data_IF_477377459722
#
_entry.id   IF_477377459722
#
_cell.length_a   1.000
_cell.length_b   1.000
_cell.length_c   1.000
_cell.angle_alpha   90.00
_cell.angle_beta   90.00
_cell.angle_gamma   90.00
#
_symmetry.space_group_name_H-M   'P 1'
#
loop_
_entity.id
_entity.type
_entity.pdbx_description
1 polymer ?
#
# COMPACT_ATOMS: atom_id res chain seq x y z
N UNK A 1 -12.47 6.82 21.75
CA UNK A 1 -12.09 6.66 20.10
C UNK A 1 -13.03 5.40 19.59
N UNK A 2 -13.58 5.68 18.65
CA UNK A 2 -14.34 4.98 17.69
C UNK A 2 -13.06 3.82 16.45
N UNK A 3 -12.84 2.93 16.78
CA UNK A 3 -11.37 2.34 15.83
C UNK A 3 -10.64 1.70 16.47
N UNK A 4 -9.95 0.46 16.24
CA UNK A 4 -9.28 -0.69 16.35
C UNK A 4 -8.09 -0.39 17.65
N UNK A 5 -8.33 -0.87 18.50
CA UNK A 5 -7.25 -0.89 19.78
C UNK A 5 -5.91 -1.43 19.57
N UNK A 6 -5.15 -0.70 18.93
CA UNK A 6 -3.54 -0.68 18.46
C UNK A 6 -3.29 -0.65 19.53
N UNK A 7 -2.31 -1.23 20.10
CA UNK A 7 -1.49 -1.44 21.83
C UNK A 7 0.24 -1.34 21.32
N UNK A 8 0.48 -1.76 19.93
CA UNK A 8 2.05 -2.12 19.96
C UNK A 8 2.14 -2.64 18.30
N UNK A 9 3.21 -3.00 17.74
CA UNK A 9 3.51 -3.60 16.51
C UNK A 9 2.44 -4.39 15.84
N UNK A 10 1.84 -4.49 14.87
CA UNK A 10 1.26 -5.32 14.07
C UNK A 10 1.87 -6.39 13.89
N UNK A 11 3.02 -6.16 12.82
CA UNK A 11 4.01 -6.90 11.90
C UNK A 11 5.24 -7.72 12.92
N UNK A 12 5.07 -8.55 12.71
CA UNK A 12 4.92 -10.14 12.06
C UNK A 12 3.68 -10.70 12.94
N UNK A 13 3.24 -10.14 13.89
CA UNK A 13 2.10 -11.15 14.68
C UNK A 13 0.32 -11.13 13.92
N UNK A 14 -0.23 -10.19 13.17
CA UNK A 14 -1.07 -10.27 12.24
C UNK A 14 -0.58 -10.23 10.69
N UNK A 15 -1.38 -10.90 10.21
CA UNK A 15 -1.75 -10.39 8.41
C UNK A 15 -2.25 -9.23 8.30
N UNK A 16 -2.38 -8.32 7.50
CA UNK A 16 -2.96 -6.97 6.80
C UNK A 16 -4.11 -7.57 5.76
N UNK A 17 -4.69 -7.55 5.92
CA UNK A 17 -6.11 -8.01 4.44
C UNK A 17 -6.38 -6.36 4.33
N UNK A 18 -5.74 -6.33 3.18
CA UNK A 18 -6.56 -4.55 2.52
C UNK A 18 -7.36 -4.26 1.21
N UNK A 19 -8.20 -3.68 1.35
CA UNK A 19 -8.67 -3.20 0.07
C UNK A 19 -8.12 -1.95 0.15
N UNK A 20 -7.42 -1.81 -1.22
CA UNK A 20 -6.95 -0.79 -1.95
C UNK A 20 -8.46 0.42 -3.07
N UNK A 21 -7.61 1.32 -3.02
CA UNK A 21 -8.31 2.28 -3.93
C UNK A 21 -8.76 3.52 -3.74
N UNK A 22 -10.27 4.50 -4.64
CA UNK A 22 -10.11 5.92 -4.50
C UNK A 22 -11.65 5.63 -4.03
N UNK A 23 -13.00 5.90 -3.17
CA UNK A 23 -14.03 6.17 -3.19
C UNK A 23 -14.50 6.95 -4.66
N UNK A 24 -14.14 7.85 -4.53
CA UNK A 24 -14.70 8.40 -6.67
C UNK A 24 -14.80 7.81 -7.28
N UNK A 25 -13.92 7.07 -7.41
CA UNK A 25 -13.68 6.07 -9.04
C UNK A 25 -14.09 4.11 -8.98
N UNK A 26 -15.05 4.01 -9.38
CA UNK A 26 -14.99 2.55 -9.97
C UNK A 26 -14.01 1.70 -10.90
N UNK A 27 -12.58 2.37 -10.85
CA UNK A 27 -11.65 2.17 -11.83
C UNK A 27 -10.41 2.37 -10.88
N UNK A 28 -10.27 2.84 -9.78
CA UNK A 28 -9.32 2.58 -8.79
C UNK A 28 -9.11 1.63 -7.88
N UNK A 29 -9.84 0.96 -7.93
CA UNK A 29 -10.07 -0.17 -6.60
C UNK A 29 -10.99 -0.43 -5.64
N UNK A 30 -10.98 -1.49 -5.11
CA UNK A 30 -12.27 -1.76 -4.32
C UNK A 30 -12.92 -0.95 -3.45
N UNK A 31 -12.46 0.14 -2.85
CA UNK A 31 -13.04 1.33 -2.57
C UNK A 31 -13.86 2.11 -3.00
N UNK A 32 -13.85 2.14 -4.22
CA UNK A 32 -14.50 3.41 -5.19
C UNK A 32 -15.79 2.21 -6.19
N UNK A 33 -15.15 0.73 -6.24
CA UNK A 33 -15.93 -0.42 -7.12
C UNK A 33 -16.93 -0.56 -6.62
N UNK A 34 -17.66 -0.56 -5.43
CA UNK A 34 -18.70 -1.12 -4.41
C UNK A 34 -19.39 -0.22 -3.43
N UNK A 35 -20.68 -0.01 -3.20
CA UNK A 35 -21.05 0.53 -2.29
C UNK A 35 -20.15 -0.09 -0.87
N UNK A 36 -20.59 1.45 0.16
CA UNK A 36 -19.25 1.12 1.22
C UNK A 36 -20.15 -0.10 1.93
N UNK A 37 -21.08 -0.74 1.87
CA UNK A 37 -21.56 -1.81 3.02
C UNK A 37 -21.57 -3.13 2.60
N UNK A 38 -21.46 -3.31 1.07
CA UNK A 38 -21.01 -4.14 -0.19
C UNK A 38 -20.02 -4.14 0.50
N UNK A 39 -18.98 -3.70 0.04
CA UNK A 39 -17.26 -3.55 0.24
C UNK A 39 -16.71 -3.52 1.19
N UNK A 40 -16.92 -3.32 2.58
CA UNK A 40 -16.92 -3.95 3.96
C UNK A 40 -17.04 -5.63 4.15
N UNK A 41 -18.42 -6.13 3.35
CA UNK A 41 -18.93 -7.52 3.67
C UNK A 41 -17.88 -8.45 2.57
N UNK A 42 -17.39 -7.74 1.75
CA UNK A 42 -16.53 -8.11 0.63
C UNK A 42 -15.34 -8.50 1.45
N UNK A 43 -14.79 -7.03 2.04
CA UNK A 43 -13.17 -7.71 2.92
C UNK A 43 -13.79 -8.67 3.90
N UNK A 44 -14.88 -8.79 4.66
CA UNK A 44 -14.81 -9.72 6.08
C UNK A 44 -14.89 -11.15 4.99
N UNK A 45 -15.25 -11.76 4.16
CA UNK A 45 -15.32 -12.89 3.36
C UNK A 45 -13.70 -12.99 2.78
N UNK A 46 -13.01 -12.45 2.64
CA UNK A 46 -11.88 -11.73 2.00
C UNK A 46 -10.84 -12.76 3.17
N UNK A 47 -10.90 -11.45 4.41
CA UNK A 47 -10.43 -11.87 5.57
C UNK A 47 -10.55 -13.38 6.01
N UNK A 48 -11.89 -13.59 6.08
CA UNK A 48 -12.57 -14.98 6.73
C UNK A 48 -11.18 -16.47 5.85
N UNK A 49 -11.21 -15.87 4.17
CA UNK A 49 -10.12 -17.27 3.76
C UNK A 49 -8.79 -16.92 3.99
N UNK A 50 -8.03 -15.84 4.79
CA UNK A 50 -6.74 -15.84 5.26
C UNK A 50 -6.81 -16.44 5.98
N UNK A 51 -7.33 -16.24 7.30
CA UNK A 51 -7.80 -16.86 8.13
C UNK A 51 -8.10 -18.10 8.75
N UNK A 52 -8.59 -18.92 8.21
CA UNK A 52 -8.52 -20.25 7.40
C UNK A 52 -7.09 -20.84 7.01
N UNK A 53 -6.68 -20.02 6.04
CA UNK A 53 -5.29 -20.79 5.13
C UNK A 53 -4.30 -20.53 6.33
N UNK A 54 -4.06 -19.31 7.30
CA UNK A 54 -2.82 -19.53 8.52
C UNK A 54 -3.09 -19.26 9.55
N UNK A 55 -2.42 -19.58 10.71
CA UNK A 55 -2.34 -19.22 11.69
C UNK A 55 -2.05 -17.70 12.53
N UNK A 56 -2.07 -16.65 11.53
CA UNK A 56 -1.42 -15.26 12.09
C UNK A 56 -3.09 -15.02 12.33
N UNK A 57 -3.33 -14.05 12.89
CA UNK A 57 -4.67 -13.61 12.86
C UNK A 57 -5.04 -12.36 11.66
N UNK A 58 -6.30 -12.09 11.70
CA UNK A 58 -6.01 -11.12 10.50
C UNK A 58 -6.43 -9.53 11.26
N UNK A 59 -5.93 -8.57 10.36
CA UNK A 59 -6.11 -7.38 10.87
C UNK A 59 -6.35 -6.74 9.03
N UNK A 60 -7.62 -6.61 8.89
CA UNK A 60 -8.46 -5.45 8.36
C UNK A 60 -7.86 -4.25 7.76
N UNK A 61 -7.92 -3.73 6.94
CA UNK A 61 -7.29 -2.36 6.10
C UNK A 61 -8.13 -1.71 5.27
N UNK A 62 -8.50 -0.31 5.09
CA UNK A 62 -8.93 0.03 3.73
C UNK A 62 -7.52 0.76 3.33
N UNK A 63 -7.17 0.49 2.28
CA UNK A 63 -6.57 1.71 1.84
C UNK A 63 -5.98 2.40 0.57
N UNK A 64 -6.77 3.95 1.54
CA UNK A 64 -7.22 4.81 0.70
C UNK A 64 -6.01 5.80 -0.62
N UNK A 65 -6.04 5.92 -1.66
CA UNK A 65 -5.03 6.93 -2.52
C UNK A 65 -5.78 8.30 -2.10
N UNK A 66 -4.98 8.74 -1.02
CA UNK A 66 -4.90 10.36 -0.54
C UNK A 66 -4.90 11.21 -1.19
N UNK A 67 -3.31 10.81 -1.82
CA UNK A 67 -2.63 11.86 -2.98
C UNK A 67 -3.10 11.23 -4.33
N UNK A 68 -3.03 11.52 -5.27
CA UNK A 68 -3.29 10.93 -6.57
C UNK A 68 -2.65 11.61 -7.63
N UNK A 69 -1.36 11.32 -8.06
CA UNK A 69 -0.80 11.92 -9.18
C UNK A 69 -1.73 12.14 -10.76
N UNK A 70 -2.16 13.16 -11.27
CA UNK A 70 -2.61 13.43 -12.15
C UNK A 70 -2.21 14.24 -13.57
N UNK A 71 -2.49 13.55 -14.82
CA UNK A 71 -2.40 13.53 -15.58
C UNK A 71 -1.74 15.42 -16.25
N UNK A 72 -2.32 15.88 -15.50
CA UNK A 72 -2.44 17.50 -15.75
C UNK A 72 -2.01 18.00 -14.30
N UNK A 73 -0.89 19.41 -14.70
CA UNK A 73 -0.86 20.17 -13.12
C UNK A 73 -1.54 20.84 -12.86
N UNK A 74 -1.89 20.89 -11.07
CA UNK A 74 -2.87 21.35 -10.14
C UNK A 74 -2.62 22.83 -10.55
N UNK A 75 -2.72 23.84 -9.68
CA UNK A 75 -3.21 25.29 -9.13
C UNK A 75 -1.47 25.72 -9.11
N UNK A 76 -0.81 24.84 -7.95
CA UNK A 76 0.35 24.88 -7.99
C UNK A 76 1.72 24.32 -8.80
N UNK A 77 0.95 24.40 -9.75
CA UNK A 77 1.80 23.19 -11.01
C UNK A 77 1.93 21.86 -10.92
N UNK A 78 2.04 21.79 -9.76
CA UNK A 78 2.33 20.13 -9.23
C UNK A 78 1.20 19.00 -9.91
N UNK A 79 1.76 17.50 -10.82
CA UNK A 79 0.96 17.32 -11.05
C UNK A 79 0.46 16.14 -10.16
N UNK A 80 -0.25 16.46 -9.38
CA UNK A 80 -1.58 15.60 -8.16
C UNK A 80 -2.23 16.35 -7.59
N UNK A 81 -2.96 15.79 -7.02
CA UNK A 81 -4.55 15.98 -6.36
C UNK A 81 -4.71 15.63 -4.77
N UNK A 82 -4.75 16.43 -3.99
CA UNK A 82 -5.06 16.10 -2.58
C UNK A 82 -6.96 15.33 -2.55
N UNK A 83 -7.07 14.43 -2.09
CA UNK A 83 -8.56 14.41 -1.47
C UNK A 83 -8.65 15.35 -0.63
N UNK A 84 -9.62 15.69 -0.67
CA UNK A 84 -10.41 16.60 0.67
C UNK A 84 -10.45 15.94 1.78
N UNK A 85 -10.43 16.87 3.07
CA UNK A 85 -10.28 16.37 4.17
C UNK A 85 -11.82 15.57 4.73
N UNK A 86 -12.85 15.59 3.74
CA UNK A 86 -14.60 15.31 3.93
C UNK A 86 -13.93 13.70 3.32
N UNK A 87 -13.51 13.78 2.27
CA UNK A 87 -12.80 12.18 2.18
C UNK A 87 -12.04 11.47 2.67
N UNK A 88 -11.19 11.80 3.42
CA UNK A 88 -10.38 11.75 4.24
C UNK A 88 -10.82 10.60 5.20
N UNK A 89 -11.41 11.81 6.19
CA UNK A 89 -11.83 11.11 7.14
C UNK A 89 -12.79 10.26 7.01
N UNK A 90 -13.74 10.27 6.14
CA UNK A 90 -14.84 9.61 5.69
C UNK A 90 -14.42 7.94 5.57
N UNK A 91 -13.57 7.80 4.57
CA UNK A 91 -12.74 6.14 4.64
C UNK A 91 -12.21 6.59 6.09
N UNK A 92 -11.54 6.83 7.00
CA UNK A 92 -10.65 6.19 8.05
C UNK A 92 -12.25 6.31 9.26
N UNK A 93 -13.24 7.23 9.30
CA UNK A 93 -14.50 6.52 9.61
C UNK A 93 -14.84 5.19 9.49
N UNK A 94 -14.74 4.89 8.16
CA UNK A 94 -15.19 3.88 7.70
C UNK A 94 -14.45 2.34 8.04
N UNK A 95 -13.37 2.28 8.27
CA UNK A 95 -12.07 1.45 8.93
C UNK A 95 -12.33 1.44 10.39
N UNK A 96 -12.82 2.47 11.15
CA UNK A 96 -12.79 2.93 12.32
C UNK A 96 -14.39 2.00 12.58
N UNK A 97 -15.09 2.17 12.09
CA UNK A 97 -16.70 1.79 12.30
C UNK A 97 -16.58 -0.10 12.92
N UNK A 98 -15.58 -0.28 11.24
CA UNK A 98 -15.70 -1.85 11.07
C UNK A 98 -14.49 -2.51 11.61
N UNK A 99 -13.50 -2.01 12.43
CA UNK A 99 -12.46 -2.43 13.26
C UNK A 99 -11.25 -2.86 12.57
N UNK A 100 -10.98 -2.02 11.73
CA UNK A 100 -9.87 -1.95 10.40
C UNK A 100 -8.90 -0.96 10.57
N UNK A 101 -7.43 -0.91 10.55
CA UNK A 101 -6.96 -0.01 10.13
C UNK A 101 -6.66 0.65 8.81
N UNK A 102 -6.42 2.25 8.84
CA UNK A 102 -6.59 3.18 7.63
C UNK A 102 -4.89 3.22 6.94
N UNK A 103 -4.95 3.03 5.46
CA UNK A 103 -3.58 3.32 5.08
C UNK A 103 -3.96 4.90 4.23
N UNK A 104 -3.00 6.19 4.14
CA UNK A 104 -3.01 6.73 3.49
C UNK A 104 -2.53 6.77 2.34
N UNK A 105 -2.01 6.42 0.89
CA UNK A 105 -1.20 6.38 0.24
C UNK A 105 -1.02 8.04 -0.59
N UNK A 106 0.55 7.82 -0.78
CA UNK A 106 0.54 9.04 -1.56
C UNK A 106 1.37 9.20 -3.06
N UNK A 107 0.98 9.58 -4.25
CA UNK A 107 1.37 9.26 -5.00
C UNK A 107 1.64 10.95 -5.52
N UNK A 108 3.35 11.46 -5.53
CA UNK A 108 3.56 12.60 -5.71
C UNK A 108 3.35 13.26 -6.85
N UNK A 109 3.21 12.56 -7.94
CA UNK A 109 3.51 13.12 -9.52
C UNK A 109 5.09 13.92 -8.99
N UNK A 110 4.88 15.43 -9.56
CA UNK A 110 6.03 16.11 -9.77
C UNK A 110 6.42 16.78 -7.98
N UNK A 111 5.35 17.18 -7.04
CA UNK A 111 5.71 17.18 -5.63
C UNK A 111 6.76 16.61 -5.23
N UNK A 112 7.36 17.33 -3.87
CA UNK A 112 8.54 17.40 -3.43
C UNK A 112 7.36 16.01 -2.10
N UNK A 113 7.87 15.14 -1.54
CA UNK A 113 7.17 13.79 -0.71
C UNK A 113 6.93 15.41 0.59
N UNK A 114 7.74 15.83 1.46
CA UNK A 114 7.50 16.08 2.16
C UNK A 114 6.17 16.86 3.19
N UNK A 115 6.31 18.24 1.72
CA UNK A 115 4.70 18.11 2.14
C UNK A 115 3.46 18.16 1.84
N UNK A 116 3.54 17.23 1.09
CA UNK A 116 2.78 16.06 0.71
C UNK A 116 2.17 15.06 2.24
N UNK A 117 3.19 14.61 2.74
CA UNK A 117 3.35 14.25 4.24
C UNK A 117 2.66 14.82 5.52
N UNK A 118 3.09 15.91 5.00
CA UNK A 118 2.64 17.31 6.31
C UNK A 118 1.36 17.42 5.81
N UNK A 119 0.69 17.64 5.00
CA UNK A 119 -0.85 17.50 4.61
C UNK A 119 -1.95 16.27 4.99
N UNK A 120 -0.76 15.39 5.20
CA UNK A 120 -1.14 13.86 5.88
C UNK A 120 -1.38 13.69 7.37
N UNK A 121 -0.72 14.47 8.44
CA UNK A 121 0.09 14.87 9.64
C UNK A 121 -1.25 14.52 10.42
N UNK A 122 -2.36 15.60 10.32
CA UNK A 122 -3.44 15.67 11.11
C UNK A 122 -4.17 14.25 11.39
N UNK A 123 -3.92 13.05 10.48
CA UNK A 123 -4.70 11.87 10.13
C UNK A 123 -3.64 10.76 10.87
N UNK A 124 -2.69 11.00 10.96
CA UNK A 124 -1.29 9.78 11.10
C UNK A 124 -1.09 9.99 12.44
N UNK A 125 -1.49 11.04 12.96
CA UNK A 125 -2.05 10.79 14.94
C UNK A 125 -3.01 10.25 15.35
N UNK A 126 -4.13 9.74 14.58
CA UNK A 126 -4.50 8.09 14.71
C UNK A 126 -3.78 6.99 15.00
N UNK A 127 -4.17 6.07 15.93
CA UNK A 127 -3.25 5.11 16.30
C UNK A 127 -3.37 3.88 14.92
N UNK A 128 -4.57 4.01 14.59
CA UNK A 128 -4.38 2.92 12.73
C UNK A 128 -4.63 3.38 12.21
N UNK A 129 -4.09 4.82 11.90
CA UNK A 129 -3.61 5.18 10.45
C UNK A 129 -2.16 5.27 9.76
N UNK A 130 -2.23 4.89 9.23
CA UNK A 130 -0.12 3.98 8.42
C UNK A 130 -0.42 5.09 6.83
N UNK A 131 0.30 4.93 6.75
CA UNK A 131 1.35 5.56 5.35
C UNK A 131 1.60 4.48 4.48
N UNK A 132 0.86 4.64 2.93
CA UNK A 132 1.77 4.29 1.64
C UNK A 132 2.53 5.63 1.22
N UNK A 133 3.76 5.12 0.19
CA UNK A 133 4.25 5.55 -0.76
C UNK A 133 4.50 5.05 -1.98
N UNK A 134 3.48 5.37 -2.91
CA UNK A 134 4.18 4.73 -4.33
C UNK A 134 4.98 5.55 -5.20
N UNK A 135 6.59 4.63 -5.74
CA UNK A 135 7.16 5.36 -6.25
C UNK A 135 6.59 5.66 -7.30
N UNK A 136 5.92 4.53 -8.11
CA UNK A 136 5.61 4.88 -9.96
C UNK A 136 5.35 6.31 -10.12
N UNK A 137 4.96 6.52 -8.99
CA UNK A 137 4.16 8.37 -9.31
C UNK A 137 5.35 9.26 -8.99
N UNK A 138 6.59 8.59 -8.40
CA UNK A 138 7.79 9.79 -8.23
C UNK A 138 8.25 10.48 -9.27
N UNK A 139 8.00 11.71 -9.74
CA UNK A 139 8.59 11.81 -11.52
C UNK A 139 9.62 12.57 -11.35
N UNK A 140 10.91 11.97 -10.46
CA UNK A 140 12.63 12.83 -10.76
C UNK A 140 12.95 13.56 -11.57
N UNK A 141 12.25 12.80 -13.12
CA UNK A 141 12.87 12.92 -14.08
C UNK A 141 12.32 14.30 -14.50
N UNK A 142 11.41 14.60 -14.08
CA UNK A 142 10.09 15.80 -14.71
C UNK A 142 9.08 15.28 -15.56
N UNK A 143 9.16 14.12 -16.16
CA UNK A 143 8.18 13.47 -16.66
C UNK A 143 6.82 13.80 -16.22
N UNK A 144 5.92 13.64 -17.08
CA UNK A 144 4.58 13.85 -16.69
C UNK A 144 3.89 12.17 -15.90
N UNK A 145 3.13 12.21 -15.03
CA UNK A 145 3.30 11.10 -14.43
C UNK A 145 2.08 9.88 -15.31
N UNK A 146 2.69 8.23 -15.06
CA UNK A 146 2.15 7.52 -15.93
C UNK A 146 2.48 7.72 -17.53
N UNK A 147 3.29 8.45 -17.99
CA UNK A 147 4.40 8.37 -19.21
C UNK A 147 5.80 7.35 -19.38
N UNK A 148 6.02 7.74 -17.99
CA UNK A 148 7.29 6.77 -17.31
C UNK A 148 6.78 6.48 -15.98
N UNK A 149 8.07 5.22 -15.74
CA UNK A 149 7.83 4.22 -13.73
C UNK A 149 8.83 5.72 -13.38
N UNK A 150 8.14 6.24 -12.28
CA UNK A 150 9.54 6.76 -11.19
C UNK A 150 9.84 5.91 -10.35
N UNK A 151 10.50 6.90 -9.42
CA UNK A 151 11.23 6.34 -8.40
C UNK A 151 11.66 6.93 -7.24
N UNK A 152 11.77 6.12 -6.33
CA UNK A 152 12.37 6.67 -4.74
C UNK A 152 13.07 6.30 -4.66
N UNK A 153 14.39 7.00 -4.19
CA UNK A 153 15.71 6.59 -3.30
C UNK A 153 15.53 6.17 -1.76
N UNK A 154 15.98 5.32 -1.43
CA UNK A 154 16.63 5.32 0.14
C UNK A 154 16.44 6.61 1.27
N UNK A 155 16.67 7.40 0.59
CA UNK A 155 16.59 8.68 1.00
C UNK A 155 15.50 9.11 0.96
N UNK A 156 14.64 9.59 0.00
CA UNK A 156 13.11 9.64 0.41
C UNK A 156 12.03 8.43 1.13
N UNK A 157 12.68 7.14 0.97
CA UNK A 157 11.87 6.18 2.23
C UNK A 157 12.46 6.56 3.34
N UNK A 158 13.75 7.39 3.64
CA UNK A 158 14.35 7.20 5.65
C UNK A 158 13.67 9.19 5.81
N UNK A 159 13.32 9.50 4.63
CA UNK A 159 12.46 10.64 4.85
C UNK A 159 11.41 10.51 5.43
N UNK A 160 10.56 9.42 4.93
CA UNK A 160 9.36 8.97 5.41
C UNK A 160 9.31 8.43 6.75
N UNK A 161 10.04 6.81 6.96
CA UNK A 161 10.51 7.02 8.19
C UNK A 161 10.70 7.57 9.13
N UNK A 162 11.40 8.79 9.05
CA UNK A 162 12.16 9.76 10.24
C UNK A 162 10.52 10.44 10.40
N UNK A 163 9.95 11.34 9.21
CA UNK A 163 8.75 11.76 9.75
C UNK A 163 7.62 11.23 10.47
N UNK A 164 7.67 10.03 10.37
CA UNK A 164 6.48 8.53 10.86
C UNK A 164 6.84 8.32 11.69
N UNK A 165 8.20 8.25 12.33
CA UNK A 165 8.98 7.92 13.86
C UNK A 165 8.54 9.16 14.81
N UNK A 166 9.01 10.72 14.38
CA UNK A 166 8.91 11.92 14.95
C UNK A 166 7.11 11.61 14.98
N UNK A 167 6.03 10.78 14.38
CA UNK A 167 4.74 11.42 14.67
C UNK A 167 4.35 10.28 16.02
N UNK A 168 5.21 9.19 16.24
CA UNK A 168 4.94 8.06 17.12
C UNK A 168 5.70 8.51 18.58
N UNK A 169 6.42 9.61 18.78
CA UNK A 169 7.55 10.00 19.55
C UNK A 169 6.34 11.17 20.43
N UNK A 170 6.04 11.77 19.15
CA UNK A 170 5.11 13.26 19.72
C UNK A 170 4.01 13.34 20.26
N UNK A 171 3.14 11.79 20.14
CA UNK A 171 1.69 11.73 19.90
C UNK A 171 1.79 10.05 21.16
N UNK A 172 2.88 9.67 21.42
CA UNK A 172 2.80 8.45 22.20
C UNK A 172 2.17 7.09 21.34
N UNK A 173 2.14 7.03 20.45
CA UNK A 173 1.66 5.89 19.35
C UNK A 173 2.30 4.84 19.29
N UNK A 174 1.95 3.93 19.22
CA UNK A 174 2.10 2.17 18.78
C UNK A 174 3.15 2.47 17.43
N UNK A 175 3.90 1.35 16.79
CA UNK A 175 4.89 1.80 15.58
C UNK A 175 4.09 1.92 14.29
N UNK A 176 4.17 2.95 14.12
CA UNK A 176 3.47 2.85 11.94
C UNK A 176 3.96 1.85 11.33
N UNK A 177 3.02 1.73 10.13
CA UNK A 177 3.65 0.61 8.99
C UNK A 177 3.59 1.70 8.01
N UNK A 178 4.58 1.85 7.14
CA UNK A 178 5.03 1.91 5.89
C UNK A 178 5.10 1.30 4.65
N UNK A 179 3.96 1.31 4.16
CA UNK A 179 4.00 0.42 2.46
C UNK A 179 4.76 1.37 1.78
N UNK A 180 5.82 0.20 0.98
CA UNK A 180 6.42 1.23 -0.32
C UNK A 180 6.20 -0.17 -1.37
N UNK A 181 5.28 0.98 -2.09
CA UNK A 181 4.66 0.27 -3.27
C UNK A 181 6.14 -0.44 -4.10
N UNK A 182 5.91 -1.21 -4.95
CA UNK A 182 6.91 -1.53 -6.10
C UNK A 182 6.42 -3.06 -6.94
N UNK A 183 6.56 -2.63 -7.98
CA UNK A 183 6.98 -4.22 -9.34
C UNK A 183 7.62 -3.91 -10.57
N UNK A 184 8.73 -2.86 -9.86
CA UNK A 184 10.13 -3.49 -10.94
C UNK A 184 10.72 -2.98 -10.23
N UNK A 185 12.35 -3.46 -10.34
CA UNK A 185 13.34 -2.82 -9.53
C UNK A 185 13.84 -1.49 -9.53
N UNK A 186 13.91 -0.75 -10.44
CA UNK A 186 14.05 0.59 -10.37
C UNK A 186 13.48 1.78 -10.33
N UNK A 187 12.10 1.31 -9.30
CA UNK A 187 11.63 2.16 -8.30
C UNK A 187 11.78 2.11 -7.34
N UNK A 188 12.46 1.24 -6.23
CA UNK A 188 13.29 1.73 -5.32
C UNK A 188 14.87 1.42 -5.54
N UNK A 189 15.29 2.83 -5.39
CA UNK A 189 17.25 3.02 -5.46
C UNK A 189 17.58 2.37 -4.11
N UNK A 190 18.51 2.01 -4.08
CA UNK A 190 20.11 1.88 -2.71
C UNK A 190 19.07 1.83 -1.34
N UNK A 191 18.74 0.73 -1.66
CA UNK A 191 17.30 -0.53 -0.61
C UNK A 191 18.12 -0.95 0.23
N UNK A 192 19.44 -0.79 0.57
CA UNK A 192 20.64 -1.67 1.80
C UNK A 192 20.62 -0.10 2.65
N UNK A 193 20.68 1.12 1.94
CA UNK A 193 20.46 2.24 2.51
C UNK A 193 19.53 2.73 3.25
N UNK A 194 18.07 1.87 3.33
CA UNK A 194 17.22 2.46 4.09
C UNK A 194 16.98 1.93 5.77
N UNK A 195 16.97 2.43 6.53
CA UNK A 195 17.22 2.72 8.07
C UNK A 195 15.97 2.23 8.51
N UNK A 196 16.34 1.18 9.33
CA UNK A 196 14.78 0.68 10.18
C UNK A 196 14.91 1.30 11.46
N UNK A 197 13.87 1.57 11.97
CA UNK A 197 13.49 1.97 13.15
C UNK A 197 12.59 1.72 13.97
N UNK A 198 12.60 1.44 15.41
CA UNK A 198 11.60 0.78 16.18
C UNK A 198 9.94 1.72 15.97
N UNK A 199 9.64 2.70 15.78
CA UNK A 199 8.36 3.04 15.62
C UNK A 199 7.87 3.41 14.29
N UNK A 200 8.32 2.48 13.36
CA UNK A 200 8.24 2.28 12.23
C UNK A 200 8.23 0.77 11.19
N UNK A 201 7.67 0.06 10.91
CA UNK A 201 7.66 -1.10 10.46
C UNK A 201 7.36 -1.11 8.78
N UNK A 202 8.53 -1.27 7.86
CA UNK A 202 8.95 -1.11 6.58
C UNK A 202 8.14 -2.47 5.93
N UNK A 203 7.14 -2.11 5.19
CA UNK A 203 6.55 -3.49 4.11
C UNK A 203 7.00 -2.98 2.68
N UNK A 204 8.02 -3.83 2.08
CA UNK A 204 8.35 -4.14 0.58
C UNK A 204 7.35 -4.10 0.16
N UNK A 205 6.21 -3.57 -0.78
CA UNK A 205 4.67 -4.30 -1.39
C UNK A 205 4.89 -4.31 -2.30
N UNK A 206 5.01 -5.87 -2.82
CA UNK A 206 5.28 -6.67 -5.19
C UNK A 206 3.56 -5.68 -5.24
N UNK A 207 3.47 -4.84 -6.26
CA UNK A 207 1.79 -4.32 -6.47
C UNK A 207 2.06 -4.20 -8.15
N UNK A 208 3.02 -5.73 -8.71
CA UNK A 208 2.33 -5.78 -10.17
C UNK A 208 1.48 -7.03 -10.11
N UNK A 209 0.83 -6.61 -11.83
CA UNK A 209 -0.15 -7.76 -12.21
C UNK A 209 0.09 -8.65 -12.99
N UNK A 210 -0.92 -9.51 -12.84
CA UNK A 210 -0.33 -10.96 -14.28
C UNK A 210 -0.63 -11.80 -13.62
N UNK A 211 -0.52 -13.00 -14.70
CA UNK A 211 -0.33 -14.44 -13.88
C UNK A 211 0.57 -14.74 -12.97
N UNK A 212 0.12 -15.78 -12.10
CA UNK A 212 1.21 -16.45 -10.93
C UNK A 212 2.70 -16.35 -11.07
N UNK A 213 2.78 -17.12 -11.99
CA UNK A 213 4.26 -17.15 -12.48
C UNK A 213 4.62 -15.83 -12.85
N UNK A 214 4.49 -14.90 -13.22
CA UNK A 214 5.41 -13.63 -13.46
C UNK A 214 5.46 -12.87 -12.23
N UNK A 215 4.21 -12.91 -11.61
CA UNK A 215 4.12 -12.13 -9.97
C UNK A 215 5.18 -13.15 -8.95
N UNK A 216 5.32 -14.22 -9.43
CA UNK A 216 6.63 -15.20 -8.26
C UNK A 216 7.93 -14.62 -9.12
N UNK A 217 8.06 -15.14 -10.45
CA UNK A 217 8.83 -13.89 -10.87
C UNK A 217 9.72 -12.77 -10.39
N UNK A 218 8.81 -11.95 -10.45
CA UNK A 218 9.08 -10.15 -9.98
C UNK A 218 9.05 -10.46 -8.50
N UNK A 219 8.56 -11.15 -7.38
CA UNK A 219 8.78 -11.49 -6.29
C UNK A 219 10.23 -11.58 -5.68
N UNK A 220 10.44 -12.74 -6.40
CA UNK A 220 11.65 -13.27 -6.16
C UNK A 220 12.81 -12.16 -6.52
N UNK A 221 12.88 -11.53 -7.82
CA UNK A 221 13.61 -10.78 -8.83
C UNK A 221 13.98 -9.51 -7.76
N UNK A 222 12.40 -8.82 -7.21
CA UNK A 222 12.45 -7.16 -6.26
C UNK A 222 11.84 -7.33 -5.00
N UNK A 223 11.68 -8.83 -4.46
CA UNK A 223 11.55 -8.52 -2.93
C UNK A 223 12.81 -9.04 -2.49
N UNK A 224 12.63 -10.51 -2.89
CA UNK A 224 13.77 -11.38 -2.21
C UNK A 224 15.34 -11.13 -1.95
N UNK A 225 15.32 -10.45 -3.33
CA UNK A 225 16.77 -9.65 -3.80
C UNK A 225 17.08 -8.61 -3.17
N UNK A 226 16.26 -7.96 -2.78
CA UNK A 226 16.50 -6.52 -1.94
C UNK A 226 15.24 -6.79 -0.99
N UNK A 227 15.86 -7.11 0.09
CA UNK A 227 14.92 -7.39 1.66
C UNK A 227 15.21 -6.24 2.09
N UNK A 228 14.05 -5.91 2.97
CA UNK A 228 14.14 -4.44 4.03
C UNK A 228 13.72 -4.97 5.15
N UNK A 229 12.48 -4.55 5.63
CA UNK A 229 12.03 -5.71 7.20
C UNK A 229 10.57 -6.29 6.34
N UNK A 230 9.55 -6.13 6.43
CA UNK A 230 8.05 -7.02 5.86
C UNK A 230 7.96 -6.86 4.70
N UNK A 231 7.32 -7.99 4.21
CA UNK A 231 6.70 -8.31 2.49
C UNK A 231 5.42 -8.08 2.56
N UNK A 232 5.15 -7.78 1.41
CA UNK A 232 3.77 -7.02 0.64
C UNK A 232 3.25 -7.84 -0.71
N UNK A 233 1.93 -8.38 -0.77
CA UNK A 233 1.70 -8.83 -1.89
C UNK A 233 0.12 -8.02 -2.48
N UNK A 234 0.48 -7.68 -3.86
CA UNK A 234 -1.12 -7.45 -4.15
C UNK A 234 -1.71 -8.49 -5.27
N UNK A 235 -3.11 -8.29 -5.12
CA UNK A 235 -3.98 -9.22 -5.97
C UNK A 235 -4.92 -8.74 -6.91
N UNK A 236 -4.69 -8.78 -7.82
CA UNK A 236 -6.22 -7.66 -9.13
C UNK A 236 -6.73 -9.01 -9.61
N UNK A 237 -7.98 -8.94 -8.91
CA UNK A 237 -9.37 -9.23 -9.19
C UNK A 237 -9.44 -9.59 -10.54
N UNK A 238 -9.13 -8.38 -11.12
CA UNK A 238 -9.17 -8.19 -12.64
C UNK A 238 -7.92 -8.53 -13.75
N UNK A 239 -7.07 -7.43 -13.45
CA UNK A 239 -6.21 -7.50 -14.27
C UNK A 239 -5.35 -8.91 -14.00
N UNK A 240 -5.02 -9.74 -13.00
CA UNK A 240 -4.38 -11.24 -13.04
C UNK A 240 -4.96 -11.99 -14.26
N UNK A 241 -6.41 -11.93 -14.05
CA UNK A 241 -7.13 -12.68 -15.18
C UNK A 241 -7.00 -12.28 -16.65
N UNK A 242 -6.27 -10.82 -17.03
CA UNK A 242 -6.14 -10.53 -18.49
C UNK A 242 -5.19 -11.89 -18.60
N UNK A 243 -5.66 -12.54 -19.90
CA UNK A 243 -4.48 -13.23 -21.27
C UNK A 243 -3.11 -12.49 -21.15
N UNK A 244 -1.91 -13.08 -21.26
CA UNK A 244 -0.98 -12.51 -21.41
C UNK A 244 -0.61 -12.61 -22.91
N UNK A 245 0.21 -12.01 -23.65
CA UNK A 245 0.61 -12.46 -24.78
C UNK A 245 1.11 -14.09 -24.91
N UNK A 246 0.51 -14.81 -25.89
CA UNK A 246 0.65 -16.09 -26.27
C UNK A 246 2.36 -15.97 -26.73
N UNK A 247 3.18 -15.38 -26.72
CA UNK A 247 4.70 -15.32 -26.60
C UNK A 247 5.30 -15.01 -25.03
N UNK A 248 4.27 -15.30 -24.06
CA UNK A 248 4.53 -15.24 -22.53
C UNK A 248 4.72 -16.73 -22.05
N UNK A 249 5.66 -16.27 -21.53
CA UNK A 249 6.29 -18.10 -20.65
C UNK A 249 5.14 -18.21 -19.52
N UNK A 250 4.72 -17.46 -19.16
CA UNK A 250 3.62 -17.32 -18.15
C UNK A 250 2.19 -17.75 -18.16
N UNK A 251 2.14 -18.91 -17.96
CA UNK A 251 0.72 -20.14 -18.39
C UNK A 251 0.14 -19.74 -17.41
N UNK A 252 -1.69 -19.90 -17.61
CA UNK A 252 -2.59 -20.10 -17.04
C UNK A 252 -2.88 -18.76 -15.95
N UNK A 253 -3.82 -17.61 -16.48
CA UNK A 253 -4.25 -16.30 -15.56
C UNK A 253 -5.14 -17.29 -14.68
N UNK A 254 -4.92 -16.51 -13.11
CA UNK A 254 -6.19 -16.66 -12.43
C UNK A 254 -5.17 -16.15 -11.53
N UNK A 255 -6.18 -15.51 -10.25
CA UNK A 255 -5.77 -14.88 -8.68
C UNK A 255 -5.17 -16.18 -7.78
N UNK A 256 -3.96 -15.75 -7.83
CA UNK A 256 -3.22 -16.61 -6.40
C UNK A 256 -4.37 -16.81 -5.45
N UNK A 257 -4.47 -17.76 -5.16
CA UNK A 257 -4.67 -18.55 -3.52
C UNK A 257 -4.40 -17.64 -2.49
N UNK A 258 -5.03 -17.76 -1.43
CA UNK A 258 -3.89 -17.65 -0.30
C UNK A 258 -2.86 -18.33 -0.08
N UNK A 259 -2.97 -19.82 -0.36
CA UNK A 259 -1.70 -21.19 0.02
C UNK A 259 -1.08 -20.50 -0.84
N UNK A 260 -1.27 -20.37 -2.49
CA UNK A 260 0.20 -19.94 -3.51
C UNK A 260 0.71 -18.81 -3.18
N UNK A 261 0.35 -17.70 -2.27
CA UNK A 261 0.60 -16.59 -1.71
C UNK A 261 1.33 -16.99 -0.20
N UNK A 262 1.12 -17.42 0.51
CA UNK A 262 1.93 -17.87 1.52
C UNK A 262 2.84 -18.54 1.48
N UNK A 263 2.89 -19.69 0.13
CA UNK A 263 3.99 -20.49 -0.13
C UNK A 263 5.44 -19.62 -0.64
N UNK A 264 5.50 -18.23 -0.80
CA UNK A 264 6.19 -17.33 -1.37
C UNK A 264 7.30 -17.05 0.19
N UNK A 265 8.91 -16.90 -0.08
CA UNK A 265 9.41 -16.83 1.31
C UNK A 265 10.19 -15.39 0.41
N UNK A 266 10.58 -13.95 1.47
CA UNK A 266 9.96 -13.88 2.68
C UNK A 266 8.22 -14.74 2.55
N UNK A 267 7.48 -14.47 3.85
CA UNK A 267 6.40 -14.64 4.57
C UNK A 267 5.94 -13.23 3.88
N UNK A 268 4.40 -13.30 2.99
CA UNK A 268 4.15 -12.26 3.06
C UNK A 268 2.59 -11.99 4.33
N UNK A 269 2.92 -10.77 5.06
CA UNK A 269 2.25 -10.59 6.06
C UNK A 269 1.26 -9.40 5.75
N UNK A 270 1.35 -8.87 4.56
CA UNK A 270 0.21 -7.47 3.95
C UNK A 270 0.06 -8.36 2.79
N UNK A 271 -1.22 -7.94 2.45
CA UNK A 271 -2.24 -8.93 1.42
C UNK A 271 -3.07 -7.68 1.17
N UNK A 272 -3.34 -6.81 -0.32
CA UNK A 272 -4.14 -5.63 -0.63
C UNK A 272 -4.21 -6.45 -2.09
N UNK A 273 -6.00 -5.79 -2.27
CA UNK A 273 -7.18 -6.24 -2.79
C UNK A 273 -7.31 -5.39 -4.25
N UNK A 274 -6.90 -5.37 -5.56
CA UNK A 274 -7.40 -3.68 -5.92
C UNK A 274 -8.41 -4.38 -7.33
#
# INVERSE_FOLDING_TARGET
>A
MIGPKITGAILPNKRIVAYYGNPHSKKMGALGEYPKDDMLQRLDRQSQEWAKADSLPVQQALHLVAISAQGAPGKDGYYRMRMSDKTIRKVIRWAAEHNAICFLDIQVGLAPLGPEMEFLKPYLKLPYVHLGIDPEFSMKTGARPGTKIGTYDAADINQAVNFLSDIVKANNLPPKILVVHRFTQRMVTNYKNIKLNPNVQIVMHMDGWGPPSLKMDTYRDYIVKEPVQYTGFKLFYKNDLKKVDMRSKHKVPHLMTPQEVLSLTPKVVYVQYQ
#
